data_IF_096671880622
#
_entry.id   IF_096671880622
#
_cell.length_a   1.000
_cell.length_b   1.000
_cell.length_c   1.000
_cell.angle_alpha   90.00
_cell.angle_beta   90.00
_cell.angle_gamma   90.00
#
_symmetry.space_group_name_H-M   'P 1'
#
loop_
_entity.id
_entity.type
_entity.pdbx_description
1 polymer ?
#
# COMPACT_ATOMS: atom_id res chain seq x y z
N UNK A 1 -12.22 12.03 13.42
CA UNK A 1 -12.41 12.62 12.53
C UNK A 1 -11.07 11.39 11.51
N UNK A 2 -11.85 10.93 10.52
CA UNK A 2 -10.70 9.93 10.06
C UNK A 2 -9.84 10.15 8.93
N UNK A 3 -8.65 10.41 9.56
CA UNK A 3 -7.61 11.03 8.09
C UNK A 3 -7.34 10.21 6.82
N UNK A 4 -7.35 10.64 5.68
CA UNK A 4 -6.74 9.90 4.30
C UNK A 4 -6.06 10.45 3.58
N UNK A 5 -4.92 9.84 3.54
CA UNK A 5 -3.77 10.34 2.69
C UNK A 5 -3.80 9.26 1.99
N UNK A 6 -3.14 10.28 0.13
CA UNK A 6 -2.47 9.34 -0.72
C UNK A 6 -1.28 9.89 -1.01
N UNK A 7 -0.06 9.11 -1.34
CA UNK A 7 1.19 9.07 -1.83
C UNK A 7 2.15 8.82 -2.89
N UNK A 8 1.44 9.71 -3.62
CA UNK A 8 2.35 9.91 -5.36
C UNK A 8 4.08 9.86 -5.27
N UNK A 9 4.28 9.70 -6.05
CA UNK A 9 5.25 9.77 -6.38
C UNK A 9 6.38 8.50 -7.39
N UNK A 10 7.75 8.93 -8.06
CA UNK A 10 8.07 7.82 -9.07
C UNK A 10 8.67 6.57 -8.47
N UNK A 11 8.72 5.44 -8.86
CA UNK A 11 9.84 4.13 -8.50
C UNK A 11 10.99 4.79 -7.74
N UNK A 12 11.38 4.01 -6.74
CA UNK A 12 12.26 4.84 -5.80
C UNK A 12 12.35 5.53 -5.08
N UNK A 13 11.59 6.97 -4.59
CA UNK A 13 11.42 7.87 -4.75
C UNK A 13 10.91 7.79 -3.20
N UNK A 14 10.89 6.78 -2.33
CA UNK A 14 11.24 6.70 -0.84
C UNK A 14 9.56 6.57 -0.02
N UNK A 15 8.35 6.48 -1.23
CA UNK A 15 7.29 6.79 -0.66
C UNK A 15 7.01 5.44 0.35
N UNK A 16 7.01 4.31 0.13
CA UNK A 16 6.65 3.45 1.38
C UNK A 16 7.55 3.44 2.61
N UNK A 17 8.51 3.66 2.50
CA UNK A 17 9.17 4.58 4.11
C UNK A 17 8.73 5.49 4.73
N UNK A 18 7.97 6.68 3.64
CA UNK A 18 7.62 7.71 4.19
C UNK A 18 6.18 7.21 4.74
N UNK A 19 5.34 6.37 4.07
CA UNK A 19 3.85 5.68 4.53
C UNK A 19 4.27 4.87 5.84
N UNK A 20 5.32 4.32 6.14
CA UNK A 20 5.41 3.59 7.33
C UNK A 20 5.81 4.27 8.49
N UNK A 21 6.62 5.57 8.84
CA UNK A 21 6.95 6.63 9.59
C UNK A 21 5.25 6.92 9.93
N UNK A 22 4.67 7.46 8.77
CA UNK A 22 3.32 8.29 9.22
C UNK A 22 1.93 7.47 9.30
N UNK A 23 1.85 5.58 8.92
CA UNK A 23 1.31 5.01 10.22
C UNK A 23 1.87 4.81 11.56
N UNK A 24 3.12 4.58 11.78
CA UNK A 24 3.42 4.53 13.25
C UNK A 24 3.16 5.78 13.87
N UNK A 25 3.58 6.84 13.34
CA UNK A 25 3.51 8.55 13.66
C UNK A 25 2.43 8.85 14.47
N UNK A 26 1.24 8.59 13.46
CA UNK A 26 -0.31 8.68 13.65
C UNK A 26 -1.36 7.43 13.47
N UNK A 27 -0.50 6.13 13.78
CA UNK A 27 -1.40 5.26 14.30
C UNK A 27 -2.85 4.93 13.00
N UNK A 28 -2.46 5.18 12.15
CA UNK A 28 -2.91 5.10 10.63
C UNK A 28 -3.03 4.05 9.96
N UNK A 29 -4.37 3.22 8.83
CA UNK A 29 -3.90 2.28 8.42
C UNK A 29 -3.09 2.59 7.11
N UNK A 30 -2.10 1.03 6.88
CA UNK A 30 -1.72 1.39 5.80
C UNK A 30 -2.21 0.32 4.34
N UNK A 31 -2.31 1.22 3.50
CA UNK A 31 -3.35 0.84 1.87
C UNK A 31 -1.64 0.79 0.77
N UNK A 32 -1.58 -0.32 0.29
CA UNK A 32 -0.35 -0.69 -0.62
C UNK A 32 -1.34 -0.92 -1.59
N UNK A 33 -1.30 -0.65 -2.70
CA UNK A 33 -2.27 -1.98 -4.14
C UNK A 33 -1.79 -2.21 -4.79
N UNK A 34 -0.08 -2.08 -4.53
CA UNK A 34 0.88 -3.28 -5.20
C UNK A 34 1.02 -4.28 -4.02
N UNK A 35 1.10 -4.14 -2.58
CA UNK A 35 0.97 -5.07 -1.82
C UNK A 35 -0.28 -6.36 -1.97
N UNK A 36 -1.12 -5.30 -2.20
CA UNK A 36 -2.60 -6.27 -1.80
C UNK A 36 -2.28 -6.95 -3.41
N UNK A 37 -1.93 -6.66 -4.36
CA UNK A 37 -1.99 -7.25 -5.65
C UNK A 37 -1.16 -8.34 -5.67
N UNK A 38 -0.09 -7.94 -5.11
CA UNK A 38 1.06 -9.43 -4.90
C UNK A 38 0.05 -10.45 -4.44
N UNK A 39 -0.23 -9.82 -3.10
CA UNK A 39 -0.75 -11.15 -1.86
C UNK A 39 -2.07 -11.73 -3.21
N UNK A 40 -2.68 -11.25 -3.26
CA UNK A 40 -3.69 -11.73 -4.48
C UNK A 40 -3.49 -12.52 -5.50
N UNK A 41 -2.02 -12.45 -6.10
CA UNK A 41 -1.14 -13.03 -6.94
C UNK A 41 -0.94 -14.35 -6.55
N UNK A 42 -0.19 -14.01 -5.46
CA UNK A 42 0.75 -15.31 -4.48
C UNK A 42 -0.61 -16.13 -3.69
N UNK A 43 -1.87 -15.97 -3.25
CA UNK A 43 -3.43 -16.65 -3.00
C UNK A 43 -3.77 -16.80 -4.22
N UNK A 44 -3.94 -17.09 -5.11
CA UNK A 44 -4.06 -17.26 -7.09
C UNK A 44 -5.57 -16.85 -6.36
N UNK A 45 -6.09 -16.19 -5.75
CA UNK A 45 -7.60 -15.53 -6.31
C UNK A 45 -7.58 -15.22 -7.51
N UNK A 46 -8.85 -15.15 -8.43
CA UNK A 46 -10.01 -14.73 -9.30
C UNK A 46 -8.78 -13.17 -10.24
N UNK A 47 -8.69 -12.22 -8.87
CA UNK A 47 -8.16 -10.60 -9.46
C UNK A 47 -6.47 -10.91 -9.41
N UNK A 48 -6.07 -12.49 -8.59
CA UNK A 48 -4.48 -12.44 -8.58
C UNK A 48 -3.88 -13.37 -9.77
N UNK A 49 -5.23 -14.26 -10.76
CA UNK A 49 -5.37 -14.84 -12.06
C UNK A 49 -5.42 -14.12 -12.68
N UNK A 50 -5.68 -13.15 -13.08
CA UNK A 50 -7.06 -12.44 -14.06
C UNK A 50 -5.21 -10.98 -14.22
N UNK A 51 -4.02 -11.06 -13.61
CA UNK A 51 -3.14 -9.71 -12.88
C UNK A 51 -1.52 -10.12 -13.87
#
# INVERSE_FOLDING_TARGET
MTRRLVILGKQGAGKGTQCELLVRRYSLAHVSTGDMLRAAVAARTPLGLEA
#
